data_IF_373553431780
#
_entry.id   IF_373553431780
#
_cell.length_a   1.000
_cell.length_b   1.000
_cell.length_c   1.000
_cell.angle_alpha   90.00
_cell.angle_beta   90.00
_cell.angle_gamma   90.00
#
_symmetry.space_group_name_H-M   'P 1'
#
loop_
_entity.id
_entity.type
_entity.pdbx_description
1 polymer ?
#
# COMPACT_ATOMS: atom_id res chain seq x y z
N UNK A 1 30.59 -14.27 -32.67
CA UNK A 1 29.05 -13.19 -32.95
C UNK A 1 28.77 -13.51 -32.05
N UNK A 2 28.62 -12.45 -30.83
CA UNK A 2 27.84 -12.99 -29.42
C UNK A 2 26.50 -12.88 -30.20
N UNK A 3 25.51 -13.80 -29.55
CA UNK A 3 23.84 -13.93 -29.59
C UNK A 3 23.31 -12.66 -29.02
N UNK A 4 22.17 -12.29 -29.67
CA UNK A 4 21.74 -11.69 -29.28
C UNK A 4 20.88 -10.98 -27.74
N UNK A 5 20.55 -12.48 -27.47
CA UNK A 5 20.15 -12.72 -26.30
C UNK A 5 21.13 -12.16 -25.02
N UNK A 6 22.18 -12.29 -24.92
CA UNK A 6 23.28 -12.50 -23.98
C UNK A 6 22.92 -10.71 -23.66
N UNK A 7 22.33 -9.99 -25.07
CA UNK A 7 22.46 -8.62 -23.87
C UNK A 7 21.48 -8.09 -23.42
N UNK A 8 20.05 -8.57 -23.45
CA UNK A 8 18.85 -8.62 -23.14
C UNK A 8 18.71 -8.91 -21.36
N UNK A 9 20.24 -9.95 -21.05
CA UNK A 9 19.65 -10.42 -19.93
C UNK A 9 20.63 -9.77 -18.60
N UNK A 10 22.04 -9.01 -19.45
CA UNK A 10 23.11 -8.20 -19.02
C UNK A 10 22.65 -6.83 -18.21
N UNK A 11 21.52 -6.40 -18.64
CA UNK A 11 21.30 -5.73 -17.50
C UNK A 11 20.17 -6.03 -16.15
N UNK A 12 19.87 -7.25 -16.51
CA UNK A 12 18.96 -7.61 -15.50
C UNK A 12 19.20 -7.65 -13.93
N UNK A 13 20.68 -7.85 -13.60
CA UNK A 13 20.96 -7.64 -12.31
C UNK A 13 20.80 -6.43 -11.83
N UNK A 14 20.93 -5.24 -12.94
CA UNK A 14 20.91 -3.75 -12.47
C UNK A 14 19.80 -3.34 -12.01
N UNK A 15 18.01 -3.77 -12.49
CA UNK A 15 17.33 -3.95 -12.45
C UNK A 15 16.66 -4.31 -11.30
N UNK A 16 17.01 -5.84 -10.81
CA UNK A 16 16.70 -6.27 -9.84
C UNK A 16 17.46 -5.40 -8.49
N UNK A 17 18.40 -4.97 -8.48
CA UNK A 17 19.40 -4.27 -7.30
C UNK A 17 18.43 -2.75 -7.20
N UNK A 18 18.26 -2.28 -8.15
CA UNK A 18 17.47 -1.21 -8.46
C UNK A 18 16.50 -1.44 -7.70
N UNK A 19 14.93 -2.28 -7.66
CA UNK A 19 13.71 -2.32 -7.22
C UNK A 19 13.93 -2.99 -6.02
N UNK A 20 15.43 -3.57 -5.21
CA UNK A 20 15.60 -4.51 -3.97
C UNK A 20 16.03 -3.14 -3.29
N UNK A 21 16.58 -1.62 -4.13
CA UNK A 21 17.31 -0.62 -3.03
C UNK A 21 15.91 0.77 -3.07
N UNK A 22 14.78 0.59 -4.20
CA UNK A 22 13.61 1.21 -3.92
C UNK A 22 12.76 0.57 -2.66
N UNK A 23 12.85 -0.71 -2.55
CA UNK A 23 11.88 -1.40 -1.66
C UNK A 23 12.43 -1.12 -0.14
N UNK A 24 13.78 -1.24 -0.34
CA UNK A 24 14.05 -0.98 1.14
C UNK A 24 14.05 0.36 1.66
N UNK A 25 14.17 1.51 0.88
CA UNK A 25 14.06 2.38 1.21
C UNK A 25 12.29 2.71 1.57
N UNK A 26 11.62 1.94 1.09
CA UNK A 26 9.75 2.32 1.05
C UNK A 26 9.58 1.74 2.58
N UNK A 27 10.26 0.59 2.55
CA UNK A 27 10.28 0.05 4.60
C UNK A 27 10.79 0.72 5.45
N UNK A 28 12.05 1.40 5.16
CA UNK A 28 12.56 2.30 6.18
C UNK A 28 12.17 3.08 6.23
N UNK A 29 11.11 4.16 5.05
CA UNK A 29 10.64 5.29 5.56
C UNK A 29 9.02 4.99 5.98
N UNK A 30 8.50 3.90 5.83
CA UNK A 30 6.97 3.62 6.28
C UNK A 30 6.38 3.76 5.56
N UNK A 31 6.66 4.01 3.94
CA UNK A 31 5.98 4.02 2.94
C UNK A 31 5.53 2.79 2.44
N UNK A 32 6.03 1.87 2.66
CA UNK A 32 5.51 0.89 2.16
C UNK A 32 4.67 0.15 3.62
N UNK A 33 3.40 -0.67 3.59
CA UNK A 33 2.86 -1.10 2.16
C UNK A 33 2.20 -0.14 1.84
N UNK A 34 2.24 0.40 0.78
CA UNK A 34 1.34 1.42 0.07
C UNK A 34 -0.02 0.71 -0.22
N UNK A 35 -1.19 2.16 -0.12
CA UNK A 35 -2.20 1.83 -0.42
C UNK A 35 -2.18 1.44 -2.01
N UNK A 36 -1.61 1.37 -2.71
CA UNK A 36 -1.76 0.20 -4.40
C UNK A 36 -1.55 -1.25 -3.95
N UNK A 37 -0.73 -1.33 -2.84
CA UNK A 37 -0.54 -3.00 -2.39
C UNK A 37 -0.80 -3.49 -1.32
N UNK A 38 -2.41 -3.31 -0.56
CA UNK A 38 -2.66 -3.45 0.52
C UNK A 38 -4.09 -3.98 -0.38
N UNK A 39 -4.25 -5.11 -0.59
CA UNK A 39 -5.58 -5.97 -1.03
C UNK A 39 -7.03 -6.23 -0.52
N UNK A 40 -6.87 -5.75 0.98
CA UNK A 40 -7.98 -5.83 2.08
C UNK A 40 -8.05 -3.78 2.12
N UNK A 41 -9.27 -3.63 2.30
CA UNK A 41 -9.96 -2.34 2.23
C UNK A 41 -11.17 -2.21 3.38
N UNK A 42 -11.30 -1.74 4.03
CA UNK A 42 -12.30 -1.39 4.75
C UNK A 42 -13.50 -0.64 4.07
N UNK A 43 -14.52 -1.03 3.90
CA UNK A 43 -15.63 -0.38 3.32
C UNK A 43 -15.87 1.21 3.77
N UNK A 44 -16.69 2.08 3.07
CA UNK A 44 -16.96 3.35 3.44
C UNK A 44 -17.31 3.61 4.82
N UNK A 45 -18.49 2.63 4.56
CA UNK A 45 -19.50 2.85 5.68
C UNK A 45 -18.93 2.51 7.00
N UNK A 46 -18.01 0.95 7.28
CA UNK A 46 -17.73 0.46 8.35
C UNK A 46 -15.84 1.47 8.55
N UNK A 47 -15.47 1.97 7.71
CA UNK A 47 -14.54 2.90 8.22
C UNK A 47 -15.02 4.11 9.17
N UNK A 48 -16.39 4.51 8.53
CA UNK A 48 -17.23 5.69 9.64
C UNK A 48 -17.26 5.03 11.21
N UNK A 49 -17.89 3.73 10.74
CA UNK A 49 -18.48 3.18 12.10
C UNK A 49 -17.21 3.10 13.30
N UNK A 50 -16.09 2.72 12.62
CA UNK A 50 -14.54 2.34 13.35
C UNK A 50 -13.79 3.83 13.92
N UNK A 51 -14.00 5.05 13.04
CA UNK A 51 -13.54 6.29 13.67
C UNK A 51 -14.71 6.76 14.81
N UNK A 52 -16.02 6.43 14.58
CA UNK A 52 -16.90 6.58 15.55
C UNK A 52 -16.99 6.08 17.09
N UNK A 53 -16.69 4.68 17.45
CA UNK A 53 -16.18 3.70 17.72
C UNK A 53 -14.95 4.37 18.52
N UNK A 54 -13.95 4.58 17.77
CA UNK A 54 -12.42 5.05 18.71
C UNK A 54 -12.78 6.48 18.97
N UNK A 55 -13.16 7.41 18.35
CA UNK A 55 -14.09 8.54 19.52
C UNK A 55 -14.72 8.70 20.57
N UNK A 56 -15.38 7.35 20.81
CA UNK A 56 -16.12 7.07 22.21
C UNK A 56 -15.25 6.48 22.76
N UNK A 57 -14.36 6.06 22.66
CA UNK A 57 -13.28 5.42 23.83
C UNK A 57 -11.98 6.10 24.00
N UNK A 58 -12.22 7.49 23.53
CA UNK A 58 -11.29 8.66 23.62
C UNK A 58 -9.30 8.71 23.14
N UNK A 59 -9.65 7.61 21.79
CA UNK A 59 -8.54 7.50 20.98
C UNK A 59 -8.92 8.84 19.41
N UNK A 60 -8.66 9.78 19.90
CA UNK A 60 -8.96 10.70 18.90
C UNK A 60 -7.80 10.95 17.96
N UNK A 61 -6.40 10.27 18.92
CA UNK A 61 -5.08 10.60 17.80
C UNK A 61 -5.19 9.42 16.59
N UNK A 62 -5.86 7.94 17.18
CA UNK A 62 -6.08 6.60 16.31
C UNK A 62 -6.85 7.32 15.58
N UNK A 63 -8.41 7.96 15.96
CA UNK A 63 -9.09 8.08 14.56
C UNK A 63 -8.85 8.87 14.06
N UNK A 64 -8.07 9.37 13.82
CA UNK A 64 -7.23 11.18 12.52
C UNK A 64 -6.60 10.26 11.98
N UNK A 65 -5.64 9.28 12.39
CA UNK A 65 -4.78 8.82 11.39
C UNK A 65 -5.39 7.55 10.79
N UNK A 66 -6.55 6.98 11.23
CA UNK A 66 -7.37 5.98 10.44
C UNK A 66 -8.26 6.83 9.92
N UNK A 67 -8.33 7.91 9.66
CA UNK A 67 -9.32 8.88 8.68
C UNK A 67 -8.25 9.29 7.31
N UNK A 68 -7.20 9.71 8.20
CA UNK A 68 -5.64 9.52 6.94
C UNK A 68 -5.80 8.37 5.83
N UNK A 69 -5.40 7.35 6.68
CA UNK A 69 -5.38 6.17 6.31
C UNK A 69 -6.53 5.71 5.25
N UNK A 70 -7.42 5.63 5.27
CA UNK A 70 -9.05 5.84 4.68
C UNK A 70 -8.61 6.44 3.71
N UNK A 71 -8.06 7.80 3.80
CA UNK A 71 -8.42 8.82 2.94
C UNK A 71 -7.61 8.52 1.51
N UNK A 72 -6.30 7.63 1.78
CA UNK A 72 -4.75 7.35 1.05
C UNK A 72 -5.54 5.97 0.18
N UNK A 73 -6.28 5.16 0.83
CA UNK A 73 -6.84 3.53 0.34
C UNK A 73 -7.65 4.08 -1.05
N UNK A 74 -8.72 5.23 -0.16
CA UNK A 74 -9.85 5.87 -1.36
C UNK A 74 -8.99 6.39 -2.92
N UNK A 75 -7.77 7.06 -2.49
CA UNK A 75 -7.28 7.51 -3.73
C UNK A 75 -6.36 6.42 -4.37
N UNK A 76 -6.06 5.46 -3.46
CA UNK A 76 -4.98 4.25 -4.34
C UNK A 76 -6.33 3.45 -5.59
N UNK A 77 -6.92 3.60 -6.27
CA UNK A 77 -7.61 2.96 -6.99
C UNK A 77 -8.76 1.62 -6.39
N UNK A 78 -8.94 0.84 -7.28
CA UNK A 78 -9.39 -0.18 -7.08
C UNK A 78 -8.83 -1.29 -6.40
N UNK A 79 -9.38 -1.60 -5.03
CA UNK A 79 -8.58 -3.11 -4.26
C UNK A 79 -8.90 -4.59 -4.99
N UNK A 80 -7.84 -5.22 -5.18
CA UNK A 80 -7.75 -5.96 -6.08
C UNK A 80 -8.54 -6.95 -5.40
N UNK A 81 -8.73 -7.45 -4.43
CA UNK A 81 -9.75 -7.55 -3.30
C UNK A 81 -10.77 -7.10 -3.57
N UNK A 82 -12.07 -7.58 -3.85
CA UNK A 82 -13.28 -6.77 -3.58
C UNK A 82 -13.71 -7.29 -2.26
N UNK A 83 -13.22 -6.96 -0.91
CA UNK A 83 -14.02 -6.65 0.45
C UNK A 83 -15.55 -6.98 0.39
N UNK A 84 -16.45 -8.27 0.58
CA UNK A 84 -17.54 -8.65 0.50
C UNK A 84 -18.33 -7.53 1.97
N UNK A 85 -19.47 -7.20 1.11
CA UNK A 85 -20.10 -6.40 1.63
C UNK A 85 -21.23 -7.05 2.33
N UNK A 86 -21.13 -7.28 4.07
CA UNK A 86 -21.63 -7.54 5.16
C UNK A 86 -22.90 -6.71 5.64
#
# INVERSE_FOLDING_TARGET
VTPKFCKQYGQVGDSINEALLQYREDVVNRSFPDAAHTPYRISANEVDAFLGELGKRGLNEAASAAAEAAEKDAKAGKPRIETPAD
#
